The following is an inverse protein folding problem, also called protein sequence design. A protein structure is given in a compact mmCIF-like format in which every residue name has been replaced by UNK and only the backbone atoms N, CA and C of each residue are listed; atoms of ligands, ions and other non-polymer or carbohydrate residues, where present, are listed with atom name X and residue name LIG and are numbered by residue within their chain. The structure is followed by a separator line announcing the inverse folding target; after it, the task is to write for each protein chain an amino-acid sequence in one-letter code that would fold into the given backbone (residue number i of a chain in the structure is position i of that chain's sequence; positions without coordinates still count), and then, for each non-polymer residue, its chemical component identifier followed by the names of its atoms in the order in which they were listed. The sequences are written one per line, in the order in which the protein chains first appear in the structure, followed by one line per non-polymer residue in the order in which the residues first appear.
data_IF_177396079641
#
_entry.id   IF_177396079641
#
_cell.length_a   1.000
_cell.length_b   1.000
_cell.length_c   1.000
_cell.angle_alpha   90.00
_cell.angle_beta   90.00
_cell.angle_gamma   90.00
#
_symmetry.space_group_name_H-M   'P 1'
#
loop_
_entity.id
_entity.type
_entity.pdbx_description
1 polymer ?
#
# COMPACT_ATOMS: atom_id res chain seq x y z
N UNK A 1 12.15 -10.46 -17.69
CA UNK A 1 11.37 -8.42 -17.54
C UNK A 1 12.15 -7.90 -16.04
N UNK A 2 12.42 -6.90 -16.51
CA UNK A 2 13.29 -5.99 -15.67
C UNK A 2 11.89 -5.65 -14.87
N UNK A 3 11.25 -5.96 -13.69
CA UNK A 3 10.77 -5.53 -12.63
C UNK A 3 11.30 -4.16 -12.02
N UNK A 4 10.83 -3.14 -12.41
CA UNK A 4 11.26 -1.22 -11.91
C UNK A 4 11.07 -1.51 -10.57
N UNK A 5 11.85 -1.28 -10.43
CA UNK A 5 11.87 -2.27 -8.77
C UNK A 5 11.26 -0.77 -7.50
N UNK A 6 10.45 -0.68 -7.07
CA UNK A 6 9.96 0.51 -6.67
C UNK A 6 10.93 1.55 -5.45
N UNK A 7 11.13 2.30 -5.79
CA UNK A 7 12.34 3.31 -4.77
C UNK A 7 11.50 4.42 -3.67
N UNK A 8 11.39 3.92 -2.92
CA UNK A 8 11.06 4.53 -1.17
C UNK A 8 11.58 5.84 -1.14
N UNK A 9 10.23 7.01 -1.43
CA UNK A 9 10.76 8.66 -0.58
C UNK A 9 11.08 8.60 0.66
N UNK A 10 12.28 9.41 1.10
CA UNK A 10 12.70 9.57 2.67
C UNK A 10 11.29 9.94 3.00
N UNK A 11 10.92 9.58 4.89
CA UNK A 11 10.14 10.38 5.20
C UNK A 11 10.53 10.87 6.29
N UNK A 12 9.99 12.42 6.34
CA UNK A 12 10.14 13.61 7.74
C UNK A 12 9.83 13.01 9.03
N UNK A 13 10.27 13.95 9.76
CA UNK A 13 9.75 13.73 11.33
C UNK A 13 8.67 13.24 11.47
N UNK A 14 8.08 12.05 12.05
CA UNK A 14 7.15 11.72 12.67
C UNK A 14 6.20 11.12 11.38
N UNK A 15 6.59 11.43 10.09
CA UNK A 15 5.98 10.74 8.74
C UNK A 15 5.81 8.98 8.98
N UNK A 16 4.38 8.61 8.97
CA UNK A 16 4.63 7.20 7.95
C UNK A 16 3.94 7.12 7.10
N UNK A 17 4.28 5.50 6.46
CA UNK A 17 3.55 5.34 5.57
C UNK A 17 2.83 4.67 5.18
N UNK A 18 1.92 5.33 4.69
CA UNK A 18 0.17 4.76 4.73
C UNK A 18 -0.16 3.30 2.98
N UNK A 19 -0.46 2.25 2.88
CA UNK A 19 -0.93 1.91 1.86
C UNK A 19 -2.41 1.83 1.55
N UNK A 20 -2.41 2.74 0.21
CA UNK A 20 -3.31 2.53 -0.25
C UNK A 20 -4.07 1.58 -1.27
N UNK A 21 -4.25 0.70 -0.74
CA UNK A 21 -4.80 -0.51 -1.48
C UNK A 21 -6.10 -0.41 -2.52
N UNK A 22 -6.22 -0.79 -3.92
CA UNK A 22 -6.81 -0.91 -4.74
C UNK A 22 -7.93 -1.74 -4.58
N UNK A 23 -9.07 -1.71 -5.04
CA UNK A 23 -10.61 -2.43 -5.25
C UNK A 23 -9.68 -3.55 -6.43
N UNK A 24 -10.10 -4.84 -6.23
CA UNK A 24 -9.80 -6.52 -6.99
C UNK A 24 -10.38 -7.41 -6.30
N UNK A 25 -10.58 -8.46 -7.46
CA UNK A 25 -11.60 -9.88 -7.32
C UNK A 25 -10.32 -10.73 -6.91
N UNK A 26 -10.73 -11.58 -6.64
CA UNK A 26 -10.00 -12.73 -6.19
C UNK A 26 -8.83 -13.31 -7.66
N UNK A 27 -7.72 -13.32 -7.20
CA UNK A 27 -6.73 -13.82 -8.51
C UNK A 27 -6.36 -12.31 -9.35
N UNK A 28 -7.03 -11.49 -8.85
CA UNK A 28 -6.23 -10.05 -9.47
C UNK A 28 -5.20 -9.72 -8.77
N UNK A 29 -4.08 -9.28 -9.11
CA UNK A 29 -2.81 -8.56 -9.26
C UNK A 29 -2.86 -7.75 -7.74
N UNK A 30 -2.08 -7.64 -6.92
CA UNK A 30 -2.21 -6.69 -6.13
C UNK A 30 -1.77 -4.97 -6.68
N UNK A 31 -2.23 -3.88 -6.12
CA UNK A 31 -2.45 -2.83 -7.20
C UNK A 31 -2.35 -1.91 -5.71
N UNK A 32 -1.67 -0.69 -5.75
CA UNK A 32 -1.89 0.34 -4.80
C UNK A 32 -1.08 1.73 -4.80
N UNK A 33 -0.83 2.36 -3.99
CA UNK A 33 0.13 3.74 -4.14
C UNK A 33 0.19 3.88 -2.31
N UNK A 34 1.73 3.53 -2.45
CA UNK A 34 2.53 3.95 -0.86
C UNK A 34 1.85 5.85 -0.28
N UNK A 35 1.63 6.30 0.69
CA UNK A 35 1.37 8.09 0.61
C UNK A 35 2.52 8.07 2.43
N UNK A 36 3.00 8.90 2.38
CA UNK A 36 3.18 9.62 3.56
C UNK A 36 2.76 10.53 4.19
N UNK A 37 2.28 10.38 5.07
CA UNK A 37 1.01 11.20 5.98
C UNK A 37 1.91 11.10 7.27
N UNK A 38 1.20 12.69 8.08
CA UNK A 38 1.74 12.47 9.47
C UNK A 38 1.24 11.96 10.86
N UNK A 39 1.84 11.56 11.22
CA UNK A 39 1.48 10.57 12.47
C UNK A 39 1.33 11.80 13.41
N UNK A 40 -0.03 11.41 13.98
CA UNK A 40 -0.53 12.45 15.01
C UNK A 40 -1.47 10.93 16.07
N UNK A 41 -1.06 10.54 16.74
CA UNK A 41 -1.38 9.29 17.93
C UNK A 41 -2.35 9.76 18.18
N UNK A 42 -3.29 11.02 18.51
CA UNK A 42 -4.82 11.08 19.02
C UNK A 42 -5.55 10.97 17.78
N UNK A 43 -5.43 11.48 16.35
CA UNK A 43 -6.06 10.94 15.13
C UNK A 43 -5.98 9.70 14.61
N UNK A 44 -5.23 9.25 14.60
CA UNK A 44 -4.67 7.76 14.01
C UNK A 44 -5.26 6.72 14.62
N UNK A 45 -5.45 6.75 15.96
CA UNK A 45 -6.20 5.73 16.21
C UNK A 45 -7.13 5.11 15.73
N UNK A 46 -8.34 5.77 15.10
CA UNK A 46 -9.45 5.36 14.25
C UNK A 46 -9.85 5.44 12.77
N UNK A 47 -8.00 5.88 12.26
CA UNK A 47 -8.94 5.82 10.52
C UNK A 47 -8.11 5.13 9.89
N UNK A 48 -7.21 3.87 10.18
CA UNK A 48 -6.27 2.71 9.73
C UNK A 48 -6.31 1.73 10.23
N UNK A 49 -6.69 0.54 9.62
CA UNK A 49 -6.59 -0.89 10.03
C UNK A 49 -5.52 -0.92 10.06
N UNK A 50 -4.63 -1.40 11.30
CA UNK A 50 -3.36 -2.04 11.61
C UNK A 50 -3.23 -3.07 11.10
N UNK A 51 -2.77 -4.13 9.97
CA UNK A 51 -2.08 -5.05 10.22
C UNK A 51 -0.91 -5.77 10.64
N UNK A 52 -0.71 -6.82 11.27
CA UNK A 52 0.10 -7.42 11.87
C UNK A 52 0.01 -9.03 11.11
N UNK A 53 1.45 -9.49 10.59
CA UNK A 53 1.44 -10.99 10.51
C UNK A 53 2.82 -11.37 10.19
N UNK A 54 2.96 -12.75 10.35
CA UNK A 54 3.97 -13.25 10.72
C UNK A 54 5.17 -13.54 9.54
N UNK A 55 6.01 -13.17 9.53
CA UNK A 55 7.57 -12.65 8.61
C UNK A 55 7.15 -14.57 7.90
N UNK A 56 7.20 -14.43 6.95
CA UNK A 56 7.51 -16.04 6.40
C UNK A 56 8.21 -16.17 5.49
N UNK A 57 8.71 -17.49 4.86
CA UNK A 57 9.75 -17.48 3.70
C UNK A 57 9.44 -16.49 2.26
N UNK A 58 10.68 -15.59 2.09
CA UNK A 58 10.88 -14.55 1.10
C UNK A 58 11.76 -15.38 -0.33
N UNK A 59 12.10 -16.63 -0.12
CA UNK A 59 12.61 -16.86 -1.55
C UNK A 59 12.08 -16.56 -2.68
N UNK A 60 10.25 -16.49 -2.41
CA UNK A 60 9.55 -16.98 -3.77
C UNK A 60 9.03 -15.40 -3.49
N UNK A 61 9.36 -14.40 -3.52
CA UNK A 61 8.09 -13.16 -3.19
C UNK A 61 6.75 -13.46 -3.93
N UNK A 62 6.10 -12.58 -3.66
CA UNK A 62 4.98 -12.37 -4.27
C UNK A 62 5.03 -10.47 -4.75
N UNK A 63 4.17 -10.28 -5.26
CA UNK A 63 4.50 -8.66 -5.71
C UNK A 63 3.15 -7.49 -5.62
N UNK A 64 3.14 -6.29 -4.91
CA UNK A 64 2.43 -5.41 -5.18
C UNK A 64 2.74 -4.04 -6.38
N UNK A 65 2.24 -4.00 -7.09
CA UNK A 65 2.62 -3.17 -8.18
C UNK A 65 1.90 -1.17 -7.39
N UNK A 66 3.39 -0.59 -7.21
CA UNK A 66 2.65 0.52 -6.66
C UNK A 66 2.64 1.84 -8.36
N UNK A 67 2.04 2.77 -7.55
CA UNK A 67 1.40 3.67 -8.31
C UNK A 67 1.96 5.04 -7.89
N UNK A 68 2.35 5.75 -8.18
CA UNK A 68 2.37 7.64 -7.60
C UNK A 68 1.47 8.18 -7.30
N UNK A 69 1.20 8.16 -5.95
CA UNK A 69 0.76 9.06 -5.53
C UNK A 69 0.40 10.93 -5.86
N UNK A 70 -1.03 10.90 -6.33
CA UNK A 70 -1.33 12.41 -6.27
C UNK A 70 -2.36 12.86 -4.98
N UNK A 71 -1.81 13.56 -4.13
CA UNK A 71 -2.77 14.51 -2.75
C UNK A 71 -2.96 14.97 -2.91
N UNK A 72 -4.84 14.64 -2.88
CA UNK A 72 -5.63 15.88 -2.61
C UNK A 72 -5.27 16.35 -2.02
N UNK A 73 -5.66 17.93 -2.09
CA UNK A 73 -5.08 18.86 -0.89
C UNK A 73 -6.46 18.86 0.28
N UNK A 74 -7.01 18.05 -0.04
CA UNK A 74 -8.46 18.08 1.38
C UNK A 74 -8.74 16.51 1.71
N UNK A 75 -8.10 15.88 2.83
CA UNK A 75 -8.72 14.56 2.99
C UNK A 75 -7.59 13.53 2.64
N UNK A 76 -7.05 12.85 3.54
CA UNK A 76 -6.25 11.27 3.30
C UNK A 76 -6.68 10.29 2.04
N UNK A 77 -7.34 11.51 1.11
CA UNK A 77 -7.20 10.49 -0.16
C UNK A 77 -6.27 10.70 -1.08
N UNK A 78 -6.30 9.91 -1.92
CA UNK A 78 -5.23 10.17 -2.93
C UNK A 78 -6.14 10.03 -4.56
N UNK A 79 -5.39 10.26 -5.08
CA UNK A 79 -6.07 9.69 -6.61
C UNK A 79 -4.49 9.54 -7.08
N UNK A 80 -4.72 8.04 -6.84
CA UNK A 80 -3.58 7.29 -7.54
C UNK A 80 -3.39 7.58 -9.08
N UNK A 81 -2.69 8.68 -9.06
CA UNK A 81 -2.32 8.08 -11.52
C UNK A 81 -2.31 7.09 -11.91
N UNK A 82 -2.64 6.68 -12.99
CA UNK A 82 -2.28 5.61 -13.27
C UNK A 82 -0.64 4.97 -13.76
N UNK A 83 -0.42 6.15 -13.76
CA UNK A 83 1.30 5.89 -13.80
C UNK A 83 2.09 5.25 -13.04
N UNK A 84 2.93 3.98 -13.28
CA UNK A 84 3.24 2.89 -12.32
C UNK A 84 4.71 3.82 -11.93
N UNK A 85 4.95 3.41 -10.83
CA UNK A 85 6.03 3.68 -9.85
C UNK A 85 7.15 2.41 -10.17
N UNK A 86 6.85 1.33 -9.62
CA UNK A 86 7.46 0.10 -9.62
C UNK A 86 6.66 -0.80 -8.75
N UNK A 87 7.34 -2.12 -9.00
CA UNK A 87 6.84 -3.19 -8.27
C UNK A 87 7.85 -3.44 -7.13
N UNK A 88 6.89 -3.53 -5.69
CA UNK A 88 7.75 -4.51 -4.46
C UNK A 88 7.49 -5.43 -4.29
N UNK A 89 8.51 -6.16 -4.07
CA UNK A 89 8.12 -7.73 -3.41
C UNK A 89 8.14 -7.95 -2.39
N UNK A 90 6.79 -8.53 -1.56
CA UNK A 90 6.14 -8.95 -0.64
C UNK A 90 6.38 -10.47 -0.11
N UNK A 91 6.32 -10.68 0.91
CA UNK A 91 6.32 -11.73 1.53
C UNK A 91 4.99 -12.52 0.73
N UNK A 92 4.69 -14.32 1.06
CA UNK A 92 3.30 -14.25 0.93
C UNK A 92 2.17 -14.12 1.55
N UNK A 93 2.56 -14.14 3.10
CA UNK A 93 1.60 -14.03 3.92
C UNK A 93 1.52 -12.34 4.23
N UNK A 94 1.87 -12.05 3.78
CA UNK A 94 1.75 -10.04 3.70
C UNK A 94 0.64 -9.97 2.30
N UNK A 95 0.74 -10.71 1.09
CA UNK A 95 0.02 -10.86 -0.14
C UNK A 95 -1.34 -11.31 0.12
N UNK A 96 -1.23 -12.53 0.95
CA UNK A 96 -2.59 -13.38 1.43
C UNK A 96 -3.20 -12.19 2.70
N UNK A 97 -2.88 -11.78 3.26
CA UNK A 97 -3.46 -10.52 4.15
C UNK A 97 -3.74 -9.35 3.46
N UNK A 98 -3.27 -9.01 2.32
CA UNK A 98 -3.86 -7.95 1.47
C UNK A 98 -4.62 -7.81 0.44
N UNK A 99 -4.74 -9.59 -0.26
CA UNK A 99 -5.77 -10.37 -0.78
C UNK A 99 -6.96 -9.80 -0.21
N UNK A 100 -7.16 -10.34 1.17
CA UNK A 100 -8.14 -10.54 2.01
C UNK A 100 -9.04 -9.15 2.60
N UNK A 101 -8.44 -8.11 2.80
CA UNK A 101 -8.31 -6.62 2.95
C UNK A 101 -9.07 -6.26 2.09
N UNK A 102 -8.89 -6.67 0.77
CA UNK A 102 -9.06 -6.07 -0.46
C UNK A 102 -10.57 -6.35 -0.95
N UNK A 103 -11.02 -4.95 -0.69
CA UNK A 103 -12.39 -4.59 -1.21
C UNK A 103 -12.81 -4.74 -2.66
N UNK A 104 -13.88 -5.31 -3.08
CA UNK A 104 -14.43 -5.50 -4.52
C UNK A 104 -14.39 -3.79 -5.07
N UNK A 105 -14.85 -3.13 -4.83
CA UNK A 105 -15.32 -2.21 -5.27
C UNK A 105 -14.63 -1.02 -4.72
N UNK A 106 -13.94 -0.74 -4.03
CA UNK A 106 -13.41 0.64 -3.17
C UNK A 106 -11.71 0.31 -2.61
N UNK A 107 -11.40 1.42 -2.94
CA UNK A 107 -9.85 1.17 -2.46
C UNK A 107 -9.74 1.47 -1.13
N UNK A 108 -8.87 0.65 0.03
CA UNK A 108 -8.88 1.04 1.40
C UNK A 108 -7.47 1.72 1.55
N UNK A 109 -7.39 2.09 2.95
CA UNK A 109 -6.03 2.63 3.26
C UNK A 109 -5.78 1.92 4.44
N UNK A 110 -4.72 1.08 4.49
CA UNK A 110 -3.57 0.28 5.62
C UNK A 110 -2.74 1.03 6.02
#
# INVERSE_FOLDING_TARGET
MATNNFKYTALHDKEIRLLVLDAGKEGDALSGALIADKYIPSEHVMKYEALSYTWGDQSNPDYIHLRNPKLIAQGNSCICDKIPSGSLAIGYNLALALRYLRHKDNSQTL
#
